data_IF_918012250744
#
_entry.id   IF_918012250744
#
_cell.length_a   1.000
_cell.length_b   1.000
_cell.length_c   1.000
_cell.angle_alpha   90.00
_cell.angle_beta   90.00
_cell.angle_gamma   90.00
#
_symmetry.space_group_name_H-M   'P 1'
#
loop_
_entity.id
_entity.type
_entity.pdbx_description
1 polymer ?
#
# COMPACT_ATOMS: atom_id res chain seq x y z
N UNK A 1 -6.88 6.90 -9.27
CA UNK A 1 -6.29 5.21 -8.58
C UNK A 1 -6.85 5.01 -7.59
N UNK A 2 -6.75 3.65 -6.77
CA UNK A 2 -7.99 3.64 -5.55
C UNK A 2 -7.10 3.47 -4.47
N UNK A 3 -7.16 3.54 -3.13
CA UNK A 3 -6.50 3.61 -1.90
C UNK A 3 -7.42 2.76 -0.76
N UNK A 4 -7.31 1.74 -0.63
CA UNK A 4 -7.85 0.92 0.23
C UNK A 4 -7.07 1.36 1.41
N UNK A 5 -7.58 1.10 2.55
CA UNK A 5 -7.04 1.21 3.84
C UNK A 5 -7.90 0.88 5.25
N UNK A 6 -7.57 0.38 6.24
CA UNK A 6 -8.23 -0.11 7.35
C UNK A 6 -8.43 0.65 8.42
N UNK A 7 -9.22 1.03 8.94
CA UNK A 7 -10.37 2.19 9.94
C UNK A 7 -10.91 1.34 11.08
N UNK A 8 -10.44 1.10 12.07
CA UNK A 8 -11.61 1.36 13.08
C UNK A 8 -12.15 2.37 13.78
N UNK A 9 -13.08 2.13 13.73
CA UNK A 9 -14.28 2.85 13.95
C UNK A 9 -15.60 2.87 15.20
N UNK A 10 -14.92 1.70 16.03
CA UNK A 10 -15.36 1.50 17.45
C UNK A 10 -14.02 0.72 18.29
N UNK A 11 -14.29 1.28 19.23
CA UNK A 11 -12.83 0.29 20.69
C UNK A 11 -13.55 0.63 21.82
N UNK A 12 -13.25 -0.61 22.71
CA UNK A 12 -14.25 -0.52 23.64
C UNK A 12 -13.37 -1.46 24.93
N UNK A 13 -13.16 -1.64 25.70
CA UNK A 13 -12.77 -2.17 26.65
C UNK A 13 -14.17 -3.05 27.86
N UNK A 14 -15.17 -2.73 27.46
CA UNK A 14 -16.16 -2.67 28.20
C UNK A 14 -17.61 -3.15 27.78
N UNK A 15 -17.95 -2.75 26.54
CA UNK A 15 -18.96 -2.95 25.53
C UNK A 15 -18.00 -3.55 23.92
N UNK A 16 -18.87 -4.48 23.75
CA UNK A 16 -19.00 -5.53 22.77
C UNK A 16 -19.92 -6.71 22.61
N UNK A 17 -20.32 -7.20 21.30
CA UNK A 17 -20.69 -7.45 20.81
C UNK A 17 -20.26 -8.78 19.83
N UNK A 18 -20.54 -9.80 19.57
CA UNK A 18 -20.66 -11.35 19.15
C UNK A 18 -19.39 -10.87 17.87
N UNK A 19 -19.69 -9.91 17.46
CA UNK A 19 -18.55 -9.74 15.74
C UNK A 19 -17.30 -8.69 15.92
N UNK A 20 -17.42 -8.14 17.24
CA UNK A 20 -16.32 -7.80 17.61
C UNK A 20 -14.56 -8.48 17.63
N UNK A 21 -13.69 -7.66 16.71
CA UNK A 21 -12.68 -8.07 17.01
C UNK A 21 -11.99 -7.94 17.87
N UNK A 22 -10.71 -8.68 18.47
CA UNK A 22 -10.10 -8.42 19.87
C UNK A 22 -8.59 -8.59 20.00
N UNK A 23 -7.93 -7.35 20.40
CA UNK A 23 -6.47 -7.64 21.01
C UNK A 23 -6.40 -7.35 22.38
N UNK A 24 -4.87 -8.23 23.01
CA UNK A 24 -4.86 -8.09 23.95
C UNK A 24 -3.42 -6.84 24.03
N UNK A 25 -3.76 -6.36 25.46
CA UNK A 25 -2.80 -4.80 25.55
C UNK A 25 -1.50 -5.32 26.52
N UNK A 26 -0.90 -4.68 26.62
CA UNK A 26 0.60 -4.47 27.11
C UNK A 26 0.01 -4.96 29.00
N UNK A 27 -1.42 -4.11 29.53
CA UNK A 27 -1.70 -4.48 30.85
C UNK A 27 -2.45 -5.86 31.08
N UNK A 28 -2.72 -6.78 29.95
CA UNK A 28 -3.20 -8.33 29.85
C UNK A 28 -4.71 -8.31 29.75
N UNK A 29 -5.32 -7.03 29.68
CA UNK A 29 -6.51 -6.55 29.42
C UNK A 29 -6.71 -7.09 28.28
N UNK A 30 -8.09 -7.07 27.89
CA UNK A 30 -8.42 -7.74 25.99
C UNK A 30 -9.34 -6.06 25.62
N UNK A 31 -9.53 -5.95 24.82
CA UNK A 31 -9.85 -4.49 24.10
C UNK A 31 -10.78 -5.02 22.62
N UNK A 32 -11.70 -4.69 22.70
CA UNK A 32 -13.30 -4.96 21.76
C UNK A 32 -12.91 -3.58 20.38
N UNK A 33 -13.07 -4.47 19.22
CA UNK A 33 -13.15 -3.13 18.32
C UNK A 33 -13.82 -3.72 16.74
N UNK A 34 -14.30 -2.45 16.07
CA UNK A 34 -14.45 -3.01 14.88
C UNK A 34 -13.95 -1.74 13.79
N UNK A 35 -13.85 -2.79 13.05
CA UNK A 35 -12.78 -2.24 11.53
C UNK A 35 -13.64 -2.47 10.69
N UNK A 36 -13.21 -1.42 9.61
CA UNK A 36 -13.53 -2.05 7.87
C UNK A 36 -12.35 -1.41 7.00
N UNK A 37 -12.59 -2.25 5.96
CA UNK A 37 -11.40 -1.42 4.57
C UNK A 37 -12.45 -0.51 4.22
N UNK A 38 -11.70 0.92 3.98
CA UNK A 38 -12.47 1.95 3.28
C UNK A 38 -11.66 2.01 1.97
N UNK A 39 -11.95 2.08 1.19
CA UNK A 39 -11.57 2.10 -0.29
C UNK A 39 -11.85 3.45 -0.63
N UNK A 40 -11.12 4.28 -1.54
CA UNK A 40 -11.17 5.79 -2.11
C UNK A 40 -10.27 5.95 -3.42
N UNK A 41 -11.70 6.81 -4.21
CA UNK A 41 -10.60 7.42 -5.31
C UNK A 41 -9.57 8.32 -5.08
N UNK A 42 -8.37 8.36 -5.68
CA UNK A 42 -7.60 9.70 -5.29
C UNK A 42 -6.52 10.12 -6.45
N UNK A 43 -6.17 11.29 -6.91
CA UNK A 43 -4.99 11.29 -8.04
C UNK A 43 -3.84 12.41 -7.42
N UNK A 44 -2.86 12.16 -8.00
CA UNK A 44 -1.91 13.30 -7.29
C UNK A 44 -2.31 14.71 -8.14
N UNK A 45 -1.80 15.53 -7.33
CA UNK A 45 -2.37 16.93 -7.64
C UNK A 45 -3.68 17.61 -7.36
N UNK A 46 -4.89 16.45 -6.63
CA UNK A 46 -5.99 16.99 -6.52
C UNK A 46 -6.54 16.70 -5.22
N UNK A 47 -7.07 17.84 -4.74
CA UNK A 47 -7.31 17.33 -2.98
C UNK A 47 -8.86 16.56 -2.41
N UNK A 48 -9.51 16.55 -4.00
CA UNK A 48 -10.72 15.20 -4.03
C UNK A 48 -10.27 14.03 -3.19
N UNK A 49 -11.30 13.22 -2.92
CA UNK A 49 -11.16 12.14 -2.24
C UNK A 49 -13.00 11.46 -2.53
N UNK A 50 -13.13 10.20 -3.15
CA UNK A 50 -14.06 9.97 -3.59
C UNK A 50 -13.98 8.76 -2.79
N UNK A 51 -15.18 8.55 -1.94
CA UNK A 51 -15.17 7.30 -0.70
C UNK A 51 -15.98 6.28 -2.10
N UNK A 52 -15.57 4.95 -1.81
CA UNK A 52 -15.93 3.99 -2.26
C UNK A 52 -16.31 2.98 -1.36
N UNK A 53 -17.51 2.23 -2.18
CA UNK A 53 -18.43 1.12 -0.79
C UNK A 53 -16.93 0.47 0.10
N UNK A 54 -17.25 -0.26 1.48
CA UNK A 54 -16.72 -0.15 2.68
C UNK A 54 -16.48 -1.79 2.74
N UNK A 55 -15.67 -2.53 2.81
CA UNK A 55 -16.05 -4.03 3.72
C UNK A 55 -15.51 -3.70 5.01
N UNK A 56 -16.68 -4.88 5.86
CA UNK A 56 -16.31 -5.01 6.71
C UNK A 56 -15.06 -5.72 7.81
N UNK A 57 -14.43 -5.80 8.47
CA UNK A 57 -13.32 -6.60 8.89
C UNK A 57 -13.99 -7.14 10.30
N UNK A 58 -14.35 -8.16 10.07
CA UNK A 58 -15.21 -8.96 11.56
C UNK A 58 -15.28 -10.72 11.12
N UNK A 59 -15.12 -11.25 12.46
CA UNK A 59 -15.31 -12.75 12.37
C UNK A 59 -15.62 -13.55 11.50
N UNK A 60 -14.95 -14.25 10.63
CA UNK A 60 -15.68 -14.97 10.35
C UNK A 60 -16.37 -16.31 10.60
N UNK A 61 -17.49 -16.93 10.22
CA UNK A 61 -18.19 -18.04 11.05
C UNK A 61 -17.14 -19.29 10.20
N UNK A 62 -16.71 -20.18 11.21
CA UNK A 62 -15.59 -21.57 10.92
C UNK A 62 -14.38 -21.08 10.52
N UNK A 63 -13.96 -19.86 10.96
CA UNK A 63 -12.47 -19.48 10.26
C UNK A 63 -11.93 -19.85 12.07
N UNK A 64 -10.59 -20.21 11.46
CA UNK A 64 -9.65 -20.26 13.12
C UNK A 64 -9.22 -19.01 13.26
N UNK A 65 -8.51 -18.19 12.52
CA UNK A 65 -8.44 -16.84 12.58
C UNK A 65 -9.21 -15.76 12.39
N UNK A 66 -8.58 -14.82 13.45
CA UNK A 66 -9.89 -13.75 13.23
C UNK A 66 -8.82 -12.82 12.03
N UNK A 67 -10.30 -12.29 11.28
CA UNK A 67 -10.26 -11.60 10.11
C UNK A 67 -9.27 -10.39 9.99
N UNK A 68 -8.66 -9.87 8.83
CA UNK A 68 -7.86 -9.14 8.54
C UNK A 68 -7.98 -8.29 7.22
N UNK A 69 -7.28 -7.20 7.56
CA UNK A 69 -7.26 -5.87 6.13
C UNK A 69 -6.97 -6.92 4.03
N UNK A 70 -6.38 -7.55 4.84
CA UNK A 70 -5.68 -8.26 3.37
C UNK A 70 -7.46 -9.06 3.04
N UNK A 71 -7.71 -9.98 3.71
CA UNK A 71 -9.02 -10.60 3.58
C UNK A 71 -10.12 -9.32 3.10
N UNK A 72 -10.15 -8.83 3.90
CA UNK A 72 -11.41 -7.75 3.50
C UNK A 72 -10.81 -7.02 2.09
N UNK A 73 -9.86 -6.62 1.85
CA UNK A 73 -8.98 -6.35 0.53
C UNK A 73 -9.55 -7.11 -0.75
N UNK A 74 -9.82 -8.40 -0.53
CA UNK A 74 -10.07 -9.62 -1.31
C UNK A 74 -11.26 -9.54 -1.51
N UNK A 75 -12.05 -9.62 -0.18
CA UNK A 75 -13.61 -9.61 -0.50
C UNK A 75 -14.22 -8.55 -1.51
N UNK A 76 -13.43 -7.38 -1.05
CA UNK A 76 -13.74 -5.85 -1.77
C UNK A 76 -13.62 -6.33 -3.08
N UNK A 77 -12.51 -6.70 -3.67
CA UNK A 77 -12.07 -7.14 -5.20
C UNK A 77 -13.16 -7.72 -5.66
N UNK A 78 -13.54 -9.11 -5.07
CA UNK A 78 -14.54 -9.72 -5.56
C UNK A 78 -16.20 -9.00 -5.39
N UNK A 79 -16.14 -8.00 -4.95
CA UNK A 79 -17.55 -7.87 -4.82
C UNK A 79 -17.69 -6.65 -5.74
N UNK A 80 -16.38 -5.42 -5.45
CA UNK A 80 -16.58 -4.05 -6.26
C UNK A 80 -15.56 -4.37 -7.53
N UNK A 81 -15.14 -4.93 -7.93
CA UNK A 81 -13.27 -4.81 -8.46
C UNK A 81 -14.72 -4.57 -10.25
N UNK A 82 -15.24 -5.23 -10.04
CA UNK A 82 -15.89 -5.47 -11.86
C UNK A 82 -16.32 -3.82 -11.81
N UNK A 83 -16.97 -3.31 -11.05
CA UNK A 83 -17.89 -2.20 -11.06
C UNK A 83 -16.63 -0.62 -11.43
N UNK A 84 -15.20 -0.84 -11.06
CA UNK A 84 -14.41 -0.07 -11.37
C UNK A 84 -13.46 -0.33 -12.75
N UNK A 85 -13.46 -1.40 -12.95
CA UNK A 85 -12.53 -1.73 -14.16
C UNK A 85 -12.43 -1.03 -15.39
N UNK A 86 -13.60 -0.15 -15.27
CA UNK A 86 -13.55 0.55 -16.40
C UNK A 86 -12.62 1.81 -16.79
N UNK A 87 -12.03 2.35 -15.16
CA UNK A 87 -11.06 2.85 -14.75
C UNK A 87 -10.08 2.84 -15.04
N UNK A 88 -9.37 1.36 -15.58
CA UNK A 88 -8.06 0.87 -15.36
C UNK A 88 -7.38 1.31 -14.05
N UNK A 89 -8.09 0.89 -12.97
CA UNK A 89 -7.86 1.05 -11.62
C UNK A 89 -6.57 0.60 -11.24
N UNK A 90 -5.52 1.61 -10.35
CA UNK A 90 -3.84 1.34 -9.82
C UNK A 90 -4.61 1.24 -8.43
N UNK A 91 -4.15 0.53 -7.58
CA UNK A 91 -4.03 -0.01 -6.27
C UNK A 91 -3.23 0.55 -5.49
N UNK A 92 -3.28 1.11 -4.36
CA UNK A 92 -2.26 1.77 -3.13
C UNK A 92 -2.72 1.38 -2.20
N UNK A 93 -1.57 0.81 -2.06
CA UNK A 93 -1.69 0.22 -0.16
C UNK A 93 -0.13 0.13 0.44
N UNK A 94 -0.56 0.30 1.43
CA UNK A 94 1.34 -0.35 2.63
C UNK A 94 1.81 -1.21 2.29
N UNK A 95 2.56 -1.88 3.31
CA UNK A 95 3.41 -2.77 3.25
C UNK A 95 2.97 -4.38 3.63
N UNK A 96 1.88 -3.91 4.46
CA UNK A 96 0.28 -5.75 4.67
C UNK A 96 0.16 -5.99 3.34
N UNK A 97 -0.10 -4.73 2.01
CA UNK A 97 -1.25 -5.35 1.01
C UNK A 97 0.31 -5.85 0.00
N UNK A 98 1.63 -5.53 0.02
CA UNK A 98 2.51 -5.99 -0.69
C UNK A 98 3.12 -7.38 -0.72
N UNK A 99 1.94 -8.02 -0.57
CA UNK A 99 2.19 -9.77 -1.00
C UNK A 99 1.51 -10.01 -1.49
N UNK A 100 2.43 -11.45 -2.13
CA UNK A 100 1.99 -12.09 -3.56
C UNK A 100 0.39 -12.40 -3.55
N UNK A 101 -0.60 -12.67 -2.75
CA UNK A 101 -1.65 -13.24 -2.47
C UNK A 101 -2.42 -11.78 -3.03
N UNK A 102 -2.35 -11.10 -2.82
CA UNK A 102 -2.95 -9.67 -2.59
C UNK A 102 -2.98 -9.30 -4.56
N UNK A 103 -1.53 -9.32 -4.63
CA UNK A 103 -1.34 -8.75 -5.71
C UNK A 103 -2.22 -9.48 -6.96
N UNK A 104 -1.96 -10.85 -6.71
CA UNK A 104 -2.83 -11.61 -8.23
C UNK A 104 -4.51 -11.57 -7.89
N UNK A 105 -5.03 -11.05 -6.41
CA UNK A 105 -6.26 -10.93 -6.43
C UNK A 105 -6.29 -9.08 -7.05
N UNK A 106 -5.59 -8.18 -7.01
CA UNK A 106 -5.74 -7.04 -8.13
C UNK A 106 -5.65 -7.34 -9.67
N UNK A 107 -4.63 -8.40 -9.91
CA UNK A 107 -4.43 -8.68 -11.11
C UNK A 107 -5.72 -9.25 -11.27
N UNK A 108 -6.25 -10.40 -11.23
CA UNK A 108 -7.83 -11.06 -11.45
C UNK A 108 -8.64 -10.17 -11.09
N UNK A 109 -8.85 -9.07 -10.73
CA UNK A 109 -9.73 -8.12 -11.01
C UNK A 109 -9.08 -7.04 -12.19
N UNK A 110 -8.62 -7.13 -13.07
CA UNK A 110 -8.20 -6.05 -13.87
C UNK A 110 -7.73 -4.67 -13.31
N UNK A 111 -6.92 -5.32 -12.34
CA UNK A 111 -5.94 -4.19 -11.97
C UNK A 111 -4.68 -3.97 -11.46
N UNK A 112 -4.26 -2.75 -12.14
CA UNK A 112 -2.53 -2.65 -11.33
C UNK A 112 -2.36 -2.53 -10.09
N UNK A 113 -1.12 -2.48 -9.08
CA UNK A 113 -0.65 -1.76 -7.92
C UNK A 113 0.29 -1.19 -7.94
N UNK A 114 0.69 -0.04 -7.02
CA UNK A 114 1.63 0.02 -6.13
C UNK A 114 1.29 0.23 -4.69
N UNK A 115 2.31 -0.42 -4.16
CA UNK A 115 2.35 -0.67 -3.11
C UNK A 115 3.54 -0.94 -2.56
N UNK A 116 3.47 -0.09 -1.20
CA UNK A 116 4.87 0.24 -0.59
C UNK A 116 5.38 -1.22 0.30
N UNK A 117 7.05 -1.24 -0.11
CA UNK A 117 7.84 -2.67 -0.01
C UNK A 117 8.92 -2.23 1.03
N UNK A 118 8.37 -2.39 2.23
CA UNK A 118 9.60 -2.31 3.29
C UNK A 118 10.42 -3.30 3.56
N UNK A 119 11.71 -3.24 3.52
CA UNK A 119 13.01 -4.22 3.42
C UNK A 119 12.86 -5.26 4.92
N UNK A 120 12.41 -4.39 5.89
CA UNK A 120 12.27 -5.13 6.61
C UNK A 120 11.20 -6.73 6.83
N UNK A 121 9.63 -6.19 5.93
CA UNK A 121 9.38 -7.02 5.60
C UNK A 121 8.80 -8.11 4.66
N UNK A 122 10.26 -7.76 3.46
CA UNK A 122 10.64 -8.53 2.05
C UNK A 122 11.96 -8.84 2.27
N UNK A 123 12.48 -10.03 2.75
CA UNK A 123 13.41 -10.55 2.84
C UNK A 123 13.88 -10.76 1.61
N UNK A 124 13.02 -12.15 0.88
CA UNK A 124 13.59 -11.90 -0.70
C UNK A 124 13.91 -11.05 -1.06
N UNK A 125 13.10 -10.02 -1.13
CA UNK A 125 13.31 -9.02 -2.23
C UNK A 125 14.65 -8.11 -2.13
N UNK A 126 14.93 -8.33 -0.60
CA UNK A 126 16.09 -7.34 0.09
C UNK A 126 17.36 -8.42 -0.75
N UNK A 127 16.92 -9.31 -0.79
CA UNK A 127 18.09 -10.43 -0.77
C UNK A 127 18.52 -10.60 -2.47
N UNK A 128 17.53 -10.49 -2.84
CA UNK A 128 17.19 -10.29 -4.50
C UNK A 128 18.00 -9.24 -5.15
N UNK A 129 17.84 -7.76 -4.58
CA UNK A 129 18.21 -6.99 -4.78
C UNK A 129 19.67 -6.54 -4.29
N UNK A 130 20.18 -7.29 -3.49
CA UNK A 130 21.39 -7.66 -2.44
C UNK A 130 22.72 -7.51 -3.94
N UNK A 131 23.65 -6.93 -3.86
CA UNK A 131 24.59 -7.11 -5.55
C UNK A 131 23.90 -7.20 -6.93
N UNK A 132 22.41 -6.66 -7.14
CA UNK A 132 21.95 -6.33 -8.00
C UNK A 132 22.59 -4.46 -8.64
N UNK A 133 22.47 -4.75 -10.03
CA UNK A 133 22.68 -3.13 -10.63
C UNK A 133 21.42 -3.16 -11.07
N UNK A 134 21.15 -1.36 -10.37
CA UNK A 134 19.96 -1.27 -10.24
C UNK A 134 20.09 0.12 -11.37
N UNK A 135 19.13 0.07 -11.94
CA UNK A 135 18.64 1.36 -12.85
C UNK A 135 18.44 2.80 -11.97
N UNK A 136 18.79 4.19 -11.93
CA UNK A 136 18.68 5.28 -11.30
C UNK A 136 18.42 6.32 -12.13
N UNK A 137 17.15 7.20 -11.67
CA UNK A 137 17.65 8.54 -12.02
C UNK A 137 17.42 9.96 -11.19
N UNK A 138 17.48 10.70 -11.45
CA UNK A 138 18.02 11.89 -10.98
C UNK A 138 17.07 13.36 -11.34
N UNK A 139 16.44 14.03 -10.02
CA UNK A 139 15.68 15.01 -10.32
C UNK A 139 16.36 16.10 -9.63
N UNK A 140 16.51 17.43 -9.57
CA UNK A 140 17.00 18.37 -8.95
C UNK A 140 16.15 19.56 -9.19
N UNK A 141 15.41 20.23 -7.87
CA UNK A 141 14.74 20.88 -7.48
C UNK A 141 14.92 22.06 -6.75
N UNK A 142 15.14 23.35 -7.57
CA UNK A 142 15.69 24.31 -6.46
C UNK A 142 14.13 25.29 -5.58
N UNK A 143 13.70 25.03 -4.89
CA UNK A 143 12.62 25.98 -4.36
C UNK A 143 12.96 27.06 -2.98
N UNK A 144 12.68 28.34 -3.30
CA UNK A 144 12.83 28.83 -2.36
C UNK A 144 14.18 29.43 -1.73
N UNK A 145 15.39 28.89 -2.66
CA UNK A 145 16.86 28.90 -2.52
C UNK A 145 17.30 27.67 -2.32
N UNK A 146 16.58 26.67 -1.70
CA UNK A 146 16.81 25.65 -1.18
C UNK A 146 16.93 24.54 -2.26
N UNK A 147 18.41 23.56 -2.11
CA UNK A 147 18.09 22.56 -3.70
C UNK A 147 17.81 21.54 -2.75
N UNK A 148 17.04 20.34 -3.74
CA UNK A 148 16.36 19.21 -3.13
C UNK A 148 16.90 17.88 -4.38
N UNK A 149 17.43 17.08 -4.34
CA UNK A 149 17.70 16.01 -5.58
C UNK A 149 16.78 14.71 -4.74
N UNK A 150 15.85 14.79 -5.89
CA UNK A 150 15.20 13.11 -5.33
C UNK A 150 15.88 12.18 -6.15
N UNK A 151 16.36 11.32 -6.24
CA UNK A 151 16.96 9.80 -6.89
C UNK A 151 16.09 8.91 -6.58
N UNK A 152 15.42 8.73 -8.21
CA UNK A 152 14.74 7.04 -7.79
C UNK A 152 15.67 5.70 -8.58
N UNK A 153 15.67 5.06 -7.65
CA UNK A 153 16.26 3.57 -7.95
C UNK A 153 15.08 2.34 -8.64
N UNK A 154 15.38 1.71 -9.63
CA UNK A 154 14.12 0.45 -9.58
C UNK A 154 15.06 -0.85 -10.17
N UNK A 155 14.40 -1.92 -10.55
CA UNK A 155 14.78 -3.10 -11.07
C UNK A 155 13.79 -3.83 -11.17
N UNK A 156 13.46 -4.21 -12.29
CA UNK A 156 11.97 -5.26 -13.16
C UNK A 156 12.86 -6.62 -12.60
N UNK A 157 11.64 -7.12 -12.80
CA UNK A 157 11.70 -8.95 -12.65
C UNK A 157 12.06 -9.62 -11.56
N UNK A 158 11.68 -8.48 -10.20
CA UNK A 158 11.83 -8.96 -8.39
C UNK A 158 11.41 -10.20 -8.17
N UNK A 159 11.27 -10.80 -7.58
CA UNK A 159 10.28 -12.27 -7.37
C UNK A 159 9.50 -11.60 -5.59
N UNK A 160 8.25 -11.66 -5.54
CA UNK A 160 7.31 -11.23 -4.28
C UNK A 160 8.13 -12.23 -3.40
N UNK A 161 8.21 -13.47 -3.64
CA UNK A 161 8.43 -14.68 -2.67
C UNK A 161 9.22 -15.90 -3.02
N UNK A 162 9.65 -16.46 -2.42
CA UNK A 162 10.21 -17.38 -3.07
C UNK A 162 9.37 -19.17 -3.44
N UNK A 163 10.16 -19.56 -4.41
CA UNK A 163 9.10 -20.57 -5.21
C UNK A 163 9.19 -20.35 -6.73
N UNK A 164 8.84 -21.52 -7.08
CA UNK A 164 8.89 -21.64 -8.79
C UNK A 164 7.87 -21.00 -9.35
N UNK A 165 6.33 -20.50 -8.73
CA UNK A 165 5.30 -19.81 -8.82
C UNK A 165 5.25 -18.60 -8.53
N UNK A 166 6.20 -18.13 -7.86
CA UNK A 166 6.67 -16.48 -7.46
C UNK A 166 6.54 -15.18 -8.62
N UNK A 167 5.58 -14.69 -8.35
CA UNK A 167 4.97 -13.42 -8.89
C UNK A 167 6.67 -12.37 -9.23
N UNK A 168 6.52 -12.17 -10.18
CA UNK A 168 7.54 -11.12 -10.64
C UNK A 168 7.08 -9.93 -10.60
N UNK A 169 7.38 -8.80 -10.30
CA UNK A 169 6.96 -7.69 -10.46
C UNK A 169 8.52 -7.06 -10.19
N UNK A 170 7.80 -5.45 -10.49
CA UNK A 170 9.14 -4.01 -10.42
C UNK A 170 9.27 -3.37 -9.11
N UNK A 171 10.49 -3.81 -8.56
CA UNK A 171 10.66 -2.82 -7.35
C UNK A 171 11.23 -1.32 -7.82
N UNK A 172 10.97 -0.59 -7.06
CA UNK A 172 11.31 1.11 -7.09
C UNK A 172 11.47 1.65 -5.99
N UNK A 173 12.44 2.41 -5.84
CA UNK A 173 13.04 3.32 -4.10
C UNK A 173 12.80 4.83 -4.53
N UNK A 174 12.54 5.61 -4.25
CA UNK A 174 12.39 7.19 -4.07
C UNK A 174 12.92 7.61 -2.42
N UNK A 175 14.47 8.14 -2.74
CA UNK A 175 15.03 9.10 -1.28
C UNK A 175 15.20 10.85 -1.87
N UNK A 176 14.81 11.30 -0.86
CA UNK A 176 15.42 12.90 -1.16
C UNK A 176 16.29 13.52 -0.38
N UNK A 177 17.26 14.40 -0.88
CA UNK A 177 18.85 14.68 -0.16
C UNK A 177 18.26 16.11 -0.20
N UNK A 178 18.64 16.45 0.78
CA UNK A 178 18.72 18.10 0.94
C UNK A 178 20.10 18.67 0.38
N UNK A 179 20.12 19.79 -0.29
CA UNK A 179 21.33 20.41 -0.09
C UNK A 179 22.91 20.25 -0.05
N UNK A 180 22.75 19.65 1.44
CA UNK A 180 24.11 18.84 1.94
C UNK A 180 24.47 17.42 1.33
N UNK A 181 23.11 17.18 0.97
CA UNK A 181 23.63 15.16 0.51
C UNK A 181 22.96 14.61 1.16
N UNK A 182 22.33 15.24 2.76
CA UNK A 182 21.92 14.16 3.51
C UNK A 182 20.51 13.59 3.35
N UNK A 183 19.99 12.19 3.26
CA UNK A 183 19.00 11.89 2.95
C UNK A 183 17.79 12.66 4.07
N UNK A 184 16.57 13.16 3.69
CA UNK A 184 15.51 13.01 4.64
C UNK A 184 14.10 12.60 4.06
N UNK A 185 13.70 12.10 3.26
CA UNK A 185 13.11 11.18 3.50
C UNK A 185 13.21 9.91 2.27
N UNK A 186 12.70 8.65 2.14
CA UNK A 186 13.16 7.18 1.63
C UNK A 186 12.01 6.35 1.98
N UNK A 187 11.50 5.78 0.82
CA UNK A 187 10.67 4.43 0.33
C UNK A 187 10.60 3.67 -0.46
N UNK A 188 10.19 2.78 -0.47
CA UNK A 188 10.04 1.73 -1.93
C UNK A 188 9.18 0.73 -1.67
N UNK A 189 8.91 0.43 -2.87
CA UNK A 189 7.32 -0.10 -3.60
C UNK A 189 7.96 -1.24 -4.44
N UNK A 190 6.84 -1.69 -4.71
CA UNK A 190 6.40 -2.96 -5.57
C UNK A 190 5.08 -2.13 -6.51
N UNK A 191 5.17 -2.93 -7.55
CA UNK A 191 4.25 -2.42 -8.96
C UNK A 191 4.26 -3.66 -9.70
N UNK A 192 3.49 -4.37 -10.75
CA UNK A 192 3.23 -4.69 -11.81
C UNK A 192 2.87 -3.75 -13.22
N UNK A 193 3.07 -2.52 -13.28
CA UNK A 193 3.59 -1.71 -13.67
C UNK A 193 4.82 -1.68 -14.65
N UNK A 194 4.99 -1.26 -15.71
CA UNK A 194 6.35 -0.82 -16.34
C UNK A 194 7.04 0.68 -15.77
N UNK A 195 8.54 0.50 -15.22
CA UNK A 195 9.40 1.08 -14.58
C UNK A 195 9.95 1.57 -15.52
N UNK A 196 9.99 2.79 -16.03
CA UNK A 196 11.65 3.16 -16.59
C UNK A 196 12.09 4.64 -16.14
N UNK A 197 12.91 5.62 -16.57
CA UNK A 197 13.08 6.76 -16.10
C UNK A 197 12.09 7.88 -16.45
N UNK A 198 11.02 7.96 -17.52
CA UNK A 198 10.06 8.77 -17.57
C UNK A 198 8.90 8.29 -16.76
N UNK A 199 8.93 7.03 -16.32
CA UNK A 199 7.73 6.90 -15.50
C UNK A 199 7.88 6.40 -13.84
N UNK A 200 9.39 6.63 -13.35
CA UNK A 200 9.39 6.35 -12.28
C UNK A 200 9.18 7.21 -11.19
N UNK A 201 9.23 8.98 -11.91
CA UNK A 201 8.65 9.45 -10.87
C UNK A 201 7.88 9.36 -10.54
N UNK A 202 7.22 9.66 -11.83
CA UNK A 202 5.15 9.37 -11.52
C UNK A 202 4.49 8.37 -10.88
N UNK A 203 5.19 7.17 -10.77
CA UNK A 203 4.71 5.96 -9.97
C UNK A 203 5.00 6.32 -8.63
N UNK A 204 6.07 6.74 -8.02
CA UNK A 204 6.18 7.13 -6.74
C UNK A 204 5.52 8.43 -6.32
N UNK A 205 4.90 9.17 -7.30
CA UNK A 205 4.55 10.46 -6.49
C UNK A 205 2.95 9.69 -6.31
N UNK A 206 2.42 8.52 -7.14
CA UNK A 206 1.28 7.71 -6.86
C UNK A 206 1.20 7.88 -5.77
N UNK A 207 1.66 7.05 -4.85
CA UNK A 207 1.49 5.87 -3.90
C UNK A 207 1.76 7.44 -2.83
N UNK A 208 2.59 8.52 -2.67
CA UNK A 208 2.54 9.62 -1.86
C UNK A 208 0.67 10.00 -1.40
N UNK A 209 -0.13 10.10 -2.43
CA UNK A 209 -1.01 10.77 -2.83
C UNK A 209 -1.81 9.55 -1.75
N UNK A 210 -1.97 8.62 -1.35
CA UNK A 210 -2.61 7.42 -0.29
C UNK A 210 -2.72 7.82 1.13
N UNK A 211 -2.16 9.43 1.29
CA UNK A 211 -1.90 9.58 2.72
C UNK A 211 -3.16 10.37 2.42
N UNK A 212 -4.11 10.81 1.49
CA UNK A 212 -5.17 11.84 1.38
C UNK A 212 -5.77 11.67 1.96
N UNK A 213 -6.25 9.90 1.87
CA UNK A 213 -7.07 9.51 2.19
C UNK A 213 -7.52 9.03 3.95
N UNK A 214 -6.34 8.99 3.98
CA UNK A 214 -6.11 9.02 5.71
C UNK A 214 -6.34 10.79 6.46
N UNK A 215 -6.02 11.33 6.08
CA UNK A 215 -5.96 12.86 6.57
C UNK A 215 -7.54 13.22 6.64
N UNK A 216 -8.13 12.45 5.83
CA UNK A 216 -9.96 13.01 5.90
C UNK A 216 -10.72 12.02 6.72
N UNK A 217 -10.01 10.70 6.57
CA UNK A 217 -10.89 9.65 7.86
C UNK A 217 -11.18 10.46 9.11
N UNK A 218 -9.86 10.94 9.74
CA UNK A 218 -9.25 11.54 11.31
C UNK A 218 -10.30 12.68 11.47
N UNK A 219 -11.32 13.36 10.63
CA UNK A 219 -12.22 14.67 10.49
C UNK A 219 -13.63 14.21 10.60
N UNK A 220 -13.85 12.89 10.56
CA UNK A 220 -15.49 12.23 10.62
C UNK A 220 -15.57 11.66 11.86
#
# INVERSE_FOLDING_TARGET
MIAPDGTEHFCSRKIHCARCSTRKRSDGGTEYFHAFLGASIVAPGHKQVLPLPREFIAPQDGAAKQDCECNAAKRWLAKHGASVVHLRPVYLGDDLFSHQPLVEAIQRANGSCILTCKPASHKIISEYLYGATLEEHRETTITRGKRTTTVYRWLSGVPLRDGRDALHVSWLSMEILNGKGKRTYYNSFVTDLAVSADTVAELAACDRTRWKSRMRRSMC
#
